data_IF_515498904825
#
_entry.id   IF_515498904825
#
_cell.length_a   1.000
_cell.length_b   1.000
_cell.length_c   1.000
_cell.angle_alpha   90.00
_cell.angle_beta   90.00
_cell.angle_gamma   90.00
#
_symmetry.space_group_name_H-M   'P 1'
#
loop_
_entity.id
_entity.type
_entity.pdbx_description
1 polymer ?
#
# COMPACT_ATOMS: atom_id res chain seq x y z
N UNK A 1 -21.25 22.71 -28.10
CA UNK A 1 -20.76 21.64 -26.89
C UNK A 1 -19.98 20.96 -27.17
N UNK A 2 -17.91 21.09 -27.04
CA UNK A 2 -17.27 19.83 -27.24
C UNK A 2 -17.67 18.96 -25.61
N UNK A 3 -17.35 17.93 -26.23
CA UNK A 3 -17.29 16.40 -24.97
C UNK A 3 -15.75 16.64 -24.57
N UNK A 4 -15.07 16.33 -23.76
CA UNK A 4 -14.32 16.63 -23.18
C UNK A 4 -13.38 15.64 -23.88
N UNK A 5 -12.42 15.57 -24.45
CA UNK A 5 -11.65 14.10 -25.15
C UNK A 5 -11.58 13.45 -23.90
N UNK A 6 -12.06 12.40 -23.32
CA UNK A 6 -11.70 11.48 -21.83
C UNK A 6 -10.06 10.62 -22.62
N UNK A 7 -9.31 11.00 -22.27
CA UNK A 7 -8.10 9.90 -22.41
C UNK A 7 -8.15 9.07 -21.82
N UNK A 8 -7.84 7.72 -22.73
CA UNK A 8 -8.23 6.47 -21.86
C UNK A 8 -7.63 6.04 -21.30
N UNK A 9 -7.89 5.94 -20.11
CA UNK A 9 -6.74 5.60 -18.87
C UNK A 9 -6.95 3.56 -18.73
N UNK A 10 -5.96 2.83 -19.50
CA UNK A 10 -5.92 1.81 -18.74
C UNK A 10 -5.16 1.68 -17.44
N UNK A 11 -6.03 0.89 -16.35
CA UNK A 11 -5.42 1.03 -15.38
C UNK A 11 -5.59 -0.56 -15.14
N UNK A 12 -4.09 -1.26 -14.82
CA UNK A 12 -3.50 -2.74 -14.64
C UNK A 12 -3.50 -3.03 -12.71
N UNK A 13 -4.17 -3.56 -12.42
CA UNK A 13 -3.85 -4.13 -10.76
C UNK A 13 -2.88 -5.35 -11.27
N UNK A 14 -2.00 -5.51 -10.32
CA UNK A 14 -1.13 -6.74 -9.97
C UNK A 14 -1.12 -7.16 -8.43
N UNK A 15 -2.05 -8.32 -8.30
CA UNK A 15 -1.77 -8.50 -6.71
C UNK A 15 -0.49 -9.80 -6.32
N UNK A 16 0.33 -8.55 -5.62
CA UNK A 16 1.80 -9.21 -5.16
C UNK A 16 1.63 -10.52 -4.11
N UNK A 17 0.66 -9.64 -3.15
CA UNK A 17 0.21 -10.23 -1.83
C UNK A 17 -0.08 -11.65 -1.58
N UNK A 18 0.03 -12.26 -0.46
CA UNK A 18 0.32 -13.92 -0.02
C UNK A 18 0.25 -13.39 1.63
N UNK A 19 -1.02 -14.07 1.66
CA UNK A 19 -1.28 -14.52 3.19
C UNK A 19 -0.07 -15.30 3.97
N UNK A 20 -0.14 -14.39 5.44
CA UNK A 20 0.71 -14.70 6.35
C UNK A 20 2.07 -14.57 5.65
N UNK A 21 2.81 -13.95 4.94
CA UNK A 21 4.12 -13.45 4.62
C UNK A 21 4.35 -12.27 5.36
N UNK A 22 5.68 -12.78 6.35
CA UNK A 22 6.40 -11.42 6.59
C UNK A 22 7.25 -10.10 5.08
N UNK A 23 7.89 -9.53 5.31
CA UNK A 23 8.15 -8.84 4.39
C UNK A 23 9.48 -9.15 3.97
N UNK A 24 10.31 -10.02 4.63
CA UNK A 24 11.61 -11.04 4.23
C UNK A 24 10.95 -11.65 2.71
N UNK A 25 9.65 -12.32 2.74
CA UNK A 25 9.15 -13.08 1.64
C UNK A 25 8.64 -12.20 0.31
N UNK A 26 8.59 -10.80 0.69
CA UNK A 26 7.81 -10.09 -0.24
C UNK A 26 9.03 -8.89 -1.16
N UNK A 27 10.13 -8.87 -0.34
CA UNK A 27 11.04 -8.65 -1.20
C UNK A 27 11.82 -9.36 -2.87
N UNK A 28 11.74 -10.41 -2.76
CA UNK A 28 12.14 -11.05 -3.80
C UNK A 28 11.20 -11.09 -4.93
N UNK A 29 9.51 -11.20 -4.61
CA UNK A 29 8.34 -10.89 -5.04
C UNK A 29 8.47 -10.01 -6.06
N UNK A 30 8.57 -8.30 -5.06
CA UNK A 30 8.52 -7.04 -6.05
C UNK A 30 9.26 -7.08 -6.87
N UNK A 31 11.00 -7.53 -6.55
CA UNK A 31 11.80 -7.87 -7.47
C UNK A 31 11.46 -8.38 -9.03
N UNK A 32 10.38 -9.44 -8.78
CA UNK A 32 10.11 -10.60 -9.94
C UNK A 32 8.88 -10.20 -10.75
N UNK A 33 8.36 -8.78 -9.76
CA UNK A 33 7.09 -8.75 -10.96
C UNK A 33 7.75 -7.65 -11.55
N UNK A 34 8.78 -6.39 -11.52
CA UNK A 34 9.05 -5.32 -12.01
C UNK A 34 10.23 -6.36 -13.34
N UNK A 35 10.50 -7.68 -13.05
CA UNK A 35 11.12 -8.46 -14.26
C UNK A 35 10.08 -8.87 -15.24
N UNK A 36 9.27 -9.37 -14.48
CA UNK A 36 8.03 -9.64 -15.82
C UNK A 36 7.62 -9.10 -16.37
N UNK A 37 7.20 -7.83 -16.01
CA UNK A 37 6.98 -6.62 -16.82
C UNK A 37 7.77 -6.53 -17.80
N UNK A 38 9.20 -6.38 -17.28
CA UNK A 38 9.62 -5.66 -18.42
C UNK A 38 10.23 -7.03 -19.51
N UNK A 39 10.34 -8.14 -18.64
CA UNK A 39 10.20 -9.16 -20.17
C UNK A 39 8.78 -9.55 -20.85
N UNK A 40 7.81 -8.98 -20.47
CA UNK A 40 6.48 -8.90 -21.76
C UNK A 40 6.24 -7.30 -22.11
N UNK A 41 7.64 -6.58 -21.98
CA UNK A 41 7.25 -5.39 -23.27
C UNK A 41 7.06 -4.30 -22.45
N UNK A 42 6.21 -4.25 -21.22
CA UNK A 42 5.42 -3.84 -20.63
C UNK A 42 5.72 -2.19 -20.16
N UNK A 43 6.41 -1.47 -20.26
CA UNK A 43 6.51 -0.41 -19.73
C UNK A 43 6.68 0.33 -18.84
N UNK A 44 6.22 0.65 -17.15
CA UNK A 44 6.00 1.12 -15.99
C UNK A 44 6.04 2.30 -15.89
N UNK A 45 6.04 3.16 -16.33
CA UNK A 45 6.61 4.46 -15.56
C UNK A 45 5.76 5.68 -14.99
N UNK A 46 4.74 4.99 -14.82
CA UNK A 46 3.96 5.48 -13.68
C UNK A 46 3.32 4.72 -12.64
N UNK A 47 3.73 2.98 -12.89
CA UNK A 47 3.54 2.13 -11.90
C UNK A 47 3.82 2.60 -10.30
N UNK A 48 2.48 2.32 -9.11
CA UNK A 48 2.27 2.61 -7.73
C UNK A 48 1.99 1.21 -7.16
N UNK A 49 3.41 1.14 -6.38
CA UNK A 49 3.03 -0.17 -5.04
C UNK A 49 2.40 0.63 -4.37
N UNK A 50 1.54 -0.25 -3.67
CA UNK A 50 0.79 0.11 -2.97
C UNK A 50 0.94 -1.09 -1.78
N UNK A 51 1.65 -0.93 -0.77
CA UNK A 51 2.56 -1.59 0.64
C UNK A 51 1.67 -1.57 1.62
N UNK A 52 0.88 -2.72 2.17
CA UNK A 52 0.22 -2.78 2.97
C UNK A 52 0.93 -4.44 3.21
N UNK A 53 1.31 -3.96 4.60
CA UNK A 53 1.98 -5.42 5.58
C UNK A 53 2.43 -5.07 6.52
N UNK A 54 2.47 -6.04 7.89
CA UNK A 54 3.13 -5.49 9.29
C UNK A 54 2.43 -6.45 9.88
N UNK A 55 1.41 -7.05 9.91
CA UNK A 55 0.63 -7.74 10.76
C UNK A 55 1.39 -9.59 11.07
N UNK A 56 2.16 -10.18 10.02
CA UNK A 56 2.62 -10.93 10.46
C UNK A 56 4.04 -10.79 10.93
N UNK A 57 4.82 -9.44 10.47
CA UNK A 57 5.95 -9.09 11.24
C UNK A 57 5.60 -8.93 12.86
N UNK A 58 4.30 -8.15 12.98
CA UNK A 58 4.41 -7.63 14.34
C UNK A 58 4.36 -8.77 14.98
N UNK A 59 3.12 -10.04 14.59
CA UNK A 59 3.04 -11.00 15.54
C UNK A 59 4.52 -12.02 15.84
N UNK A 60 5.42 -11.94 14.73
CA UNK A 60 6.77 -12.34 14.87
C UNK A 60 8.06 -11.50 15.34
N UNK A 61 7.37 -10.14 15.78
CA UNK A 61 8.44 -9.31 16.59
C UNK A 61 9.51 -8.87 16.60
N UNK A 62 9.39 -8.68 14.25
CA UNK A 62 10.45 -8.65 13.51
C UNK A 62 11.26 -7.07 14.02
N UNK A 63 12.61 -7.15 14.25
CA UNK A 63 13.12 -6.00 14.78
C UNK A 63 12.92 -4.98 13.85
N UNK A 64 12.65 -3.50 14.14
CA UNK A 64 12.13 -2.22 13.53
C UNK A 64 13.67 -2.16 12.24
N UNK A 65 14.74 -1.86 12.60
CA UNK A 65 15.42 -2.34 12.10
C UNK A 65 15.45 -3.00 10.63
N UNK A 66 15.61 -4.43 11.37
CA UNK A 66 15.48 -4.86 10.21
C UNK A 66 14.40 -5.18 9.02
N UNK A 67 12.89 -4.61 9.39
CA UNK A 67 11.95 -4.20 9.19
C UNK A 67 12.15 -3.49 8.43
N UNK A 68 12.70 -1.90 8.54
CA UNK A 68 13.26 -1.22 7.97
C UNK A 68 13.60 -1.30 6.56
N UNK A 69 15.10 -2.03 6.99
CA UNK A 69 16.08 -2.48 5.74
C UNK A 69 15.11 -3.21 4.29
N UNK A 70 14.34 -3.96 4.43
CA UNK A 70 13.59 -5.07 4.13
C UNK A 70 12.94 -4.41 3.09
N UNK A 71 12.00 -3.12 3.52
CA UNK A 71 11.03 -2.41 3.35
C UNK A 71 11.72 -1.12 2.57
N UNK A 72 12.83 -0.68 3.08
CA UNK A 72 13.66 0.13 1.82
C UNK A 72 14.16 -1.01 1.02
N UNK A 73 14.19 -2.11 0.69
CA UNK A 73 14.66 -3.14 -0.67
C UNK A 73 13.66 -2.80 -1.70
N UNK A 74 12.15 -2.97 -0.35
CA UNK A 74 11.47 -2.86 -1.74
C UNK A 74 10.85 -1.97 -2.40
N UNK A 75 11.33 -0.67 -1.72
CA UNK A 75 10.98 0.69 -2.18
C UNK A 75 12.01 0.71 -3.64
N UNK A 76 12.70 0.65 -3.56
CA UNK A 76 13.91 0.53 -4.64
C UNK A 76 13.84 -0.95 -5.18
N UNK A 77 13.08 -1.55 -5.23
CA UNK A 77 12.63 -2.74 -6.25
C UNK A 77 11.17 -2.09 -7.02
N UNK A 78 10.57 -0.96 -6.72
CA UNK A 78 9.48 -0.57 -6.89
C UNK A 78 9.67 -0.26 -8.49
N UNK A 79 8.91 -0.64 -9.41
CA UNK A 79 8.77 -0.41 -10.92
C UNK A 79 8.09 1.60 -10.86
N UNK A 80 9.04 1.96 -11.90
CA UNK A 80 8.64 3.03 -11.36
C UNK A 80 8.36 4.51 -10.68
N UNK A 81 9.12 3.58 -9.20
CA UNK A 81 9.71 4.78 -8.43
C UNK A 81 8.85 4.90 -6.93
N UNK A 82 7.44 5.01 -7.42
CA UNK A 82 6.71 5.15 -6.37
C UNK A 82 5.75 4.30 -5.77
N UNK A 83 6.46 4.50 -4.46
CA UNK A 83 6.21 3.34 -3.33
C UNK A 83 5.54 3.54 -2.34
N UNK A 84 4.21 3.67 -1.66
CA UNK A 84 3.18 4.22 -0.88
C UNK A 84 3.14 2.96 -0.05
N UNK A 85 3.42 3.83 1.45
CA UNK A 85 3.62 2.44 2.84
C UNK A 85 1.71 2.41 3.64
N UNK A 86 1.26 1.88 3.73
CA UNK A 86 -0.34 2.03 4.83
C UNK A 86 0.51 1.47 5.97
N UNK A 87 0.09 1.97 6.88
CA UNK A 87 0.13 1.11 8.02
C UNK A 87 -1.15 -0.01 8.83
N UNK A 88 -0.38 -0.99 9.05
CA UNK A 88 -1.16 -2.45 9.31
C UNK A 88 -0.27 -2.75 10.08
N UNK A 89 -0.58 -3.48 11.17
CA UNK A 89 0.47 -3.89 12.03
C UNK A 89 -0.70 -4.83 13.48
N UNK A 90 -2.02 -4.49 12.73
CA UNK A 90 -3.25 -4.95 14.39
C UNK A 90 -3.39 -6.76 13.40
N UNK A 91 -3.37 -7.53 14.13
CA UNK A 91 -3.40 -8.44 14.03
C UNK A 91 -3.85 -9.49 15.62
N UNK A 92 -5.67 -10.01 15.57
CA UNK A 92 -5.21 -10.65 16.78
C UNK A 92 -5.64 -9.82 18.13
N UNK A 93 -4.96 -10.17 19.12
CA UNK A 93 -4.89 -9.51 20.21
C UNK A 93 -3.47 -8.62 20.81
N UNK A 94 -2.97 -8.59 19.53
CA UNK A 94 -1.83 -7.86 19.50
C UNK A 94 -2.45 -6.68 19.04
N UNK A 95 -1.95 -5.77 20.17
CA UNK A 95 -2.70 -4.36 19.97
C UNK A 95 -1.70 -4.01 18.90
N UNK A 96 -2.04 -2.34 18.01
CA UNK A 96 -0.61 -2.03 17.15
C UNK A 96 0.54 -2.29 17.78
N UNK A 97 1.55 -2.68 16.80
CA UNK A 97 2.79 -2.82 17.52
C UNK A 97 3.79 -1.92 17.22
N UNK A 98 4.04 -0.64 17.69
CA UNK A 98 4.76 0.65 17.88
C UNK A 98 5.90 0.55 17.02
N UNK A 99 6.89 -0.70 17.31
CA UNK A 99 8.32 -0.85 16.28
C UNK A 99 8.01 -0.65 14.84
N UNK A 100 7.16 -1.42 14.44
CA UNK A 100 6.92 -1.66 13.16
C UNK A 100 5.79 -0.53 12.51
N UNK A 101 4.79 0.13 13.11
CA UNK A 101 4.16 0.65 12.84
C UNK A 101 5.01 2.28 12.65
N UNK A 102 6.14 2.40 13.49
CA UNK A 102 6.61 3.62 13.29
C UNK A 102 7.58 3.85 12.04
N UNK A 103 7.93 2.38 11.76
CA UNK A 103 9.20 2.36 10.56
C UNK A 103 8.02 2.56 9.57
N UNK A 104 6.36 2.49 9.35
CA UNK A 104 5.70 2.53 8.22
C UNK A 104 5.21 4.21 8.01
N UNK A 105 4.80 4.89 9.25
CA UNK A 105 4.33 6.21 9.37
C UNK A 105 5.72 7.28 8.39
N UNK A 106 7.04 6.77 9.27
CA UNK A 106 8.13 7.48 8.86
C UNK A 106 7.84 7.61 7.45
N UNK A 107 7.71 6.61 6.64
CA UNK A 107 7.14 7.09 5.07
C UNK A 107 6.15 7.73 4.91
N UNK A 108 4.67 8.27 5.47
CA UNK A 108 4.17 9.21 5.70
C UNK A 108 3.18 9.12 4.66
N UNK A 109 3.08 8.52 3.50
CA UNK A 109 2.46 8.50 2.10
C UNK A 109 1.76 7.35 1.61
N UNK A 110 0.92 6.68 2.78
CA UNK A 110 -0.32 5.56 2.83
C UNK A 110 -1.03 6.21 3.73
N UNK A 111 -2.11 5.40 4.33
CA UNK A 111 -2.88 5.34 5.15
C UNK A 111 -2.46 4.75 6.02
N UNK A 112 -2.58 5.37 7.52
CA UNK A 112 -3.38 4.74 8.64
C UNK A 112 -4.30 3.55 8.81
N UNK A 113 -4.51 2.45 8.52
CA UNK A 113 -5.26 1.19 8.65
C UNK A 113 -5.26 0.81 10.19
N UNK A 114 -4.45 0.78 10.68
CA UNK A 114 -4.25 0.58 12.18
C UNK A 114 -4.85 1.42 12.85
N UNK A 115 -5.43 2.33 12.47
CA UNK A 115 -6.60 3.45 12.92
C UNK A 115 -7.54 2.80 12.68
N UNK A 116 -8.42 1.74 11.60
CA UNK A 116 -9.86 1.45 11.48
C UNK A 116 -10.10 0.32 13.02
N UNK A 117 -10.99 0.60 13.73
CA UNK A 117 -11.78 -0.54 14.68
C UNK A 117 -11.67 -1.57 14.35
N UNK A 118 -12.22 -2.07 15.70
CA UNK A 118 -12.54 -3.59 15.73
C UNK A 118 -13.36 -4.09 14.76
N UNK A 119 -14.73 -2.78 14.02
CA UNK A 119 -16.24 -2.95 14.03
C UNK A 119 -15.87 -3.10 12.11
N UNK A 120 -14.48 -3.02 11.42
CA UNK A 120 -14.28 -2.66 10.77
C UNK A 120 -13.42 -4.39 10.23
N UNK A 121 -13.16 -5.23 11.60
CA UNK A 121 -12.10 -6.63 11.89
C UNK A 121 -13.09 -7.69 11.74
N UNK A 122 -13.18 -8.86 11.15
CA UNK A 122 -13.49 -10.30 11.72
C UNK A 122 -13.30 -10.26 12.72
N UNK A 123 -13.96 -10.96 13.50
CA UNK A 123 -13.78 -11.87 14.92
C UNK A 123 -12.34 -12.28 15.19
N UNK A 124 -11.51 -12.54 13.97
CA UNK A 124 -9.86 -12.83 14.83
C UNK A 124 -9.27 -11.35 14.41
N UNK A 125 -10.22 -10.15 14.34
CA UNK A 125 -9.39 -8.84 14.71
C UNK A 125 -7.95 -8.96 13.80
N UNK A 126 -7.62 -9.33 12.72
CA UNK A 126 -6.75 -9.34 11.58
C UNK A 126 -7.24 -9.09 10.80
N UNK A 127 -8.32 -10.07 9.82
CA UNK A 127 -8.91 -9.52 8.83
C UNK A 127 -9.74 -8.63 8.54
N UNK A 128 -10.05 -7.98 7.43
CA UNK A 128 -11.09 -6.55 7.51
C UNK A 128 -12.11 -7.42 7.27
N UNK A 129 -13.32 -6.83 7.16
CA UNK A 129 -14.44 -7.45 6.84
C UNK A 129 -15.30 -6.65 5.61
N UNK A 130 -16.03 -7.22 4.81
CA UNK A 130 -16.25 -6.59 3.48
C UNK A 130 -16.22 -4.71 4.04
N UNK A 131 -16.79 -4.35 4.55
CA UNK A 131 -17.14 -3.05 5.31
C UNK A 131 -15.81 -2.21 5.28
N UNK A 132 -14.38 -2.72 6.37
CA UNK A 132 -13.34 -2.66 6.26
C UNK A 132 -12.64 -2.66 4.91
N UNK A 133 -12.79 -3.40 4.36
CA UNK A 133 -11.87 -3.27 2.79
C UNK A 133 -13.00 -2.50 1.92
N UNK A 134 -14.15 -1.67 2.07
CA UNK A 134 -14.32 -0.99 1.33
C UNK A 134 -14.07 0.33 1.57
N UNK A 135 -13.82 0.62 3.26
CA UNK A 135 -13.29 1.76 3.81
C UNK A 135 -11.90 1.86 3.63
N UNK A 136 -10.63 0.81 4.04
CA UNK A 136 -9.55 0.65 3.32
C UNK A 136 -8.98 1.17 1.91
N UNK A 137 -10.21 0.85 1.31
CA UNK A 137 -10.05 0.98 -0.34
C UNK A 137 -9.99 2.86 -0.86
N UNK A 138 -11.02 2.93 0.39
CA UNK A 138 -11.37 4.66 0.10
C UNK A 138 -10.28 5.39 0.93
N UNK A 139 -9.40 5.20 1.85
CA UNK A 139 -8.54 5.79 2.55
C UNK A 139 -7.44 5.72 1.53
N UNK A 140 -6.67 4.46 1.08
CA UNK A 140 -6.00 4.62 -0.34
C UNK A 140 -6.25 4.91 -1.79
N UNK A 141 -7.41 5.30 -1.72
CA UNK A 141 -8.14 6.17 -2.67
C UNK A 141 -7.09 7.63 -2.95
N UNK A 142 -7.76 7.94 -1.06
CA UNK A 142 -7.28 9.30 -1.09
C UNK A 142 -5.84 9.35 -1.33
N UNK A 143 -5.02 8.27 -0.49
CA UNK A 143 -3.64 8.47 0.05
C UNK A 143 -3.06 8.88 -1.68
N UNK A 144 -3.64 8.01 -2.69
CA UNK A 144 -2.92 8.15 -4.19
C UNK A 144 -3.11 8.76 -5.01
N UNK A 145 -4.82 9.79 -4.68
CA UNK A 145 -5.14 10.61 -5.66
C UNK A 145 -4.35 11.87 -6.16
N UNK A 146 -3.60 12.20 -6.94
CA UNK A 146 -2.79 13.54 -7.69
C UNK A 146 -3.87 14.43 -6.65
N UNK A 147 -3.03 15.72 -6.12
CA UNK A 147 -4.09 16.76 -5.89
C UNK A 147 -4.43 17.40 -6.97
N UNK A 148 -6.34 17.14 -7.00
CA UNK A 148 -6.74 17.67 -7.82
C UNK A 148 -6.40 19.35 -8.56
N UNK A 149 -6.01 19.75 -9.17
CA UNK A 149 -5.62 21.23 -9.52
C UNK A 149 -7.01 22.06 -9.30
N UNK A 150 -6.75 22.92 -8.45
CA UNK A 150 -8.14 23.25 -7.98
C UNK A 150 -8.09 24.62 -9.26
N UNK A 151 -8.84 24.32 -10.37
CA UNK A 151 -9.35 25.43 -11.24
C UNK A 151 -9.29 26.73 -10.56
N UNK A 152 -8.47 27.57 -10.74
CA UNK A 152 -8.72 29.09 -10.15
C UNK A 152 -10.40 29.63 -10.79
N UNK A 153 -10.77 29.51 -9.70
CA UNK A 153 -12.24 30.32 -9.75
C UNK A 153 -12.43 31.50 -10.99
N UNK A 154 -13.31 31.34 -11.76
CA UNK A 154 -13.14 31.94 -12.95
C UNK A 154 -14.27 33.23 -12.52
N UNK A 155 -13.74 33.79 -11.42
CA UNK A 155 -14.00 35.46 -11.18
C UNK A 155 -13.58 36.40 -12.23
N UNK A 156 -15.14 36.50 -13.37
CA UNK A 156 -15.18 37.72 -14.09
C UNK A 156 -16.55 37.99 -13.86
#
# INVERSE_FOLDING_TARGET
RRRPTGRNISVVFVAAAVPGFAIADLVPRTTNAGRYFESVGIQLPTATVLFQQGEADALRRTPSAAYSAMLAAIGAAAPGGRFRVGVGTRCGDVLPYPPIAGVQRRYGNGPDLDALGDAFRRPDRCHFTTRGLTEAAARWSAAVAPPYPTTPDSTM
#
